data_IF_853483344173
#
_entry.id   IF_853483344173
#
_cell.length_a   1.000
_cell.length_b   1.000
_cell.length_c   1.000
_cell.angle_alpha   90.00
_cell.angle_beta   90.00
_cell.angle_gamma   90.00
#
_symmetry.space_group_name_H-M   'P 1'
#
loop_
_entity.id
_entity.type
_entity.pdbx_description
1 polymer ?
#
# COMPACT_ATOMS: atom_id res chain seq x y z
N UNK A 1 17.79 -14.41 -10.30
CA UNK A 1 16.37 -14.04 -8.95
C UNK A 1 16.60 -12.50 -8.68
N UNK A 2 17.22 -11.68 -8.68
CA UNK A 2 17.48 -10.66 -8.09
C UNK A 2 16.82 -9.41 -9.22
N UNK A 3 17.40 -9.34 -10.39
CA UNK A 3 16.57 -9.25 -11.44
C UNK A 3 15.22 -9.33 -11.81
N UNK A 4 14.53 -10.49 -11.51
CA UNK A 4 13.57 -10.75 -11.64
C UNK A 4 12.45 -10.33 -10.75
N UNK A 5 13.00 -10.21 -9.09
CA UNK A 5 12.35 -9.58 -8.22
C UNK A 5 12.35 -8.08 -8.35
N UNK A 6 13.53 -7.37 -8.72
CA UNK A 6 13.67 -5.99 -9.23
C UNK A 6 12.75 -5.46 -10.21
N UNK A 7 12.74 -6.48 -11.24
CA UNK A 7 11.80 -5.94 -11.94
C UNK A 7 10.09 -6.16 -11.73
N UNK A 8 9.92 -6.77 -11.09
CA UNK A 8 8.00 -7.07 -10.45
C UNK A 8 8.28 -5.77 -9.67
N UNK A 9 8.87 -5.54 -8.72
CA UNK A 9 9.24 -4.71 -7.75
C UNK A 9 9.13 -3.16 -9.06
N UNK A 10 9.70 -2.52 -9.79
CA UNK A 10 9.58 -2.09 -10.63
C UNK A 10 8.20 -1.55 -10.95
N UNK A 11 7.61 -3.01 -11.89
CA UNK A 11 6.80 -2.74 -12.36
C UNK A 11 5.48 -2.30 -11.65
N UNK A 12 4.89 -2.91 -10.38
CA UNK A 12 4.25 -2.49 -9.46
C UNK A 12 4.57 -1.29 -8.90
N UNK A 13 5.82 -0.39 -8.38
CA UNK A 13 6.16 0.89 -8.60
C UNK A 13 5.72 2.10 -9.47
N UNK A 14 5.36 1.71 -10.65
CA UNK A 14 5.40 2.13 -12.09
C UNK A 14 3.92 2.41 -12.18
N UNK A 15 3.58 1.22 -11.74
CA UNK A 15 1.66 1.30 -11.57
C UNK A 15 0.88 1.90 -10.61
N UNK A 16 1.38 1.41 -9.34
CA UNK A 16 0.95 2.66 -7.62
C UNK A 16 1.25 3.74 -8.49
N UNK A 17 2.30 3.99 -8.84
CA UNK A 17 2.69 5.92 -8.89
C UNK A 17 1.52 6.49 -10.24
N UNK A 18 1.61 5.72 -11.16
CA UNK A 18 0.48 6.31 -12.33
C UNK A 18 -0.63 6.44 -11.41
N UNK A 19 -1.73 4.90 -11.23
CA UNK A 19 -2.81 5.11 -10.30
C UNK A 19 -2.92 6.20 -9.54
N UNK A 20 -1.75 6.35 -8.67
CA UNK A 20 -1.85 7.58 -7.08
C UNK A 20 -1.79 8.78 -7.69
N UNK A 21 -1.43 9.22 -9.53
CA UNK A 21 -1.17 9.94 -9.81
C UNK A 21 -2.45 10.45 -10.34
N UNK A 22 -3.02 9.87 -10.89
CA UNK A 22 -4.51 9.56 -11.70
C UNK A 22 -5.55 9.60 -10.20
N UNK A 23 -5.32 9.21 -9.31
CA UNK A 23 -6.21 9.73 -8.53
C UNK A 23 -5.74 11.48 -7.45
N UNK A 24 -4.90 11.62 -7.95
CA UNK A 24 -4.24 13.39 -7.44
C UNK A 24 -5.04 13.77 -8.21
N UNK A 25 -5.21 13.81 -10.10
CA UNK A 25 -5.77 14.53 -11.14
C UNK A 25 -7.40 14.75 -10.59
N UNK A 26 -7.78 13.10 -10.38
CA UNK A 26 -9.28 13.38 -9.98
C UNK A 26 -9.20 14.32 -8.94
N UNK A 27 -8.76 14.62 -7.75
CA UNK A 27 -8.90 15.68 -7.07
C UNK A 27 -9.00 16.50 -6.94
N UNK A 28 -7.91 16.84 -7.72
CA UNK A 28 -7.33 17.91 -8.50
C UNK A 28 -8.31 18.97 -9.07
N UNK A 29 -9.17 18.03 -10.37
CA UNK A 29 -10.59 18.26 -11.12
C UNK A 29 -11.44 18.39 -9.88
N UNK A 30 -11.99 17.80 -9.27
CA UNK A 30 -13.47 17.59 -7.97
C UNK A 30 -12.94 19.30 -7.16
N UNK A 31 -11.80 19.31 -6.33
CA UNK A 31 -11.60 20.26 -5.92
C UNK A 31 -11.69 21.80 -6.43
N UNK A 32 -11.46 21.91 -8.02
CA UNK A 32 -11.18 22.98 -8.73
C UNK A 32 -12.76 23.14 -9.19
N UNK A 33 -13.20 22.19 -10.03
CA UNK A 33 -14.62 22.32 -10.34
C UNK A 33 -15.68 22.63 -8.78
N UNK A 34 -15.54 21.91 -7.81
CA UNK A 34 -16.04 22.34 -6.69
C UNK A 34 -16.40 23.75 -5.87
N UNK A 35 -15.33 24.12 -5.76
CA UNK A 35 -14.44 25.34 -5.36
C UNK A 35 -15.60 26.45 -6.27
N UNK A 36 -14.76 26.05 -7.28
CA UNK A 36 -15.39 26.81 -8.82
C UNK A 36 -17.02 27.38 -8.64
N UNK A 37 -17.57 26.37 -8.16
CA UNK A 37 -19.37 26.59 -8.15
C UNK A 37 -19.61 26.89 -6.88
N UNK A 38 -19.20 26.59 -5.63
CA UNK A 38 -19.54 27.20 -4.96
C UNK A 38 -18.92 28.57 -4.54
N UNK A 39 -17.58 29.08 -4.89
CA UNK A 39 -17.46 30.56 -4.92
C UNK A 39 -18.41 31.70 -5.92
N UNK A 40 -18.67 30.83 -7.06
CA UNK A 40 -19.66 31.31 -8.32
C UNK A 40 -21.09 31.54 -7.37
N UNK A 41 -21.56 30.39 -6.63
CA UNK A 41 -23.02 30.89 -5.94
C UNK A 41 -23.02 32.03 -5.12
N UNK A 42 -21.63 31.77 -4.41
CA UNK A 42 -21.59 32.89 -3.10
C UNK A 42 -21.20 34.51 -3.56
N UNK A 43 -20.93 34.55 -5.20
CA UNK A 43 -20.62 35.71 -5.46
C UNK A 43 -18.90 36.33 -4.85
N UNK A 44 -18.40 35.57 -4.52
CA UNK A 44 -16.88 35.29 -4.23
C UNK A 44 -15.85 35.60 -5.50
N UNK A 45 -14.98 36.01 -5.57
CA UNK A 45 -13.85 36.38 -6.35
C UNK A 45 -13.14 34.82 -6.38
N UNK A 46 -12.95 34.47 -8.14
CA UNK A 46 -12.54 32.93 -8.17
C UNK A 46 -11.22 33.20 -8.31
N UNK A 47 -10.47 34.24 -8.06
CA UNK A 47 -8.78 34.18 -8.18
C UNK A 47 -8.70 33.17 -6.46
N UNK A 48 -9.51 32.93 -6.07
CA UNK A 48 -8.90 32.47 -4.46
C UNK A 48 -8.68 31.15 -4.84
N UNK A 49 -9.42 30.42 -5.81
CA UNK A 49 -9.94 29.05 -5.58
C UNK A 49 -8.78 27.99 -6.29
N UNK A 50 -7.49 28.81 -7.20
CA UNK A 50 -6.43 28.04 -7.17
C UNK A 50 -5.73 27.80 -5.94
N UNK A 51 -5.55 28.96 -5.01
CA UNK A 51 -4.84 28.86 -3.78
C UNK A 51 -5.57 27.90 -2.49
N UNK A 52 -6.51 27.54 -2.70
CA UNK A 52 -7.63 26.79 -1.95
C UNK A 52 -7.77 25.44 -2.60
N UNK A 53 -7.16 24.77 -3.34
CA UNK A 53 -7.46 23.38 -3.98
C UNK A 53 -5.87 23.47 -3.82
N UNK A 54 -4.66 24.00 -3.73
CA UNK A 54 -3.13 23.84 -3.08
C UNK A 54 -3.22 23.16 -1.89
N UNK A 55 -4.20 23.99 -0.99
CA UNK A 55 -4.25 23.80 0.28
C UNK A 55 -5.05 22.33 0.75
N UNK A 56 -6.34 21.87 0.13
CA UNK A 56 -7.07 21.07 -0.37
C UNK A 56 -6.30 19.24 -0.47
N UNK A 57 -5.67 19.66 -1.36
CA UNK A 57 -4.54 18.24 -1.71
C UNK A 57 -2.99 19.09 -0.80
N UNK A 58 -2.82 19.52 -0.57
CA UNK A 58 -1.98 19.39 0.98
C UNK A 58 -2.50 18.33 1.98
N UNK A 59 -3.48 18.76 2.78
CA UNK A 59 -4.89 18.27 3.50
C UNK A 59 -4.81 16.95 3.33
N UNK A 60 -5.12 16.67 2.15
CA UNK A 60 -5.64 14.92 2.09
C UNK A 60 -4.04 14.08 1.89
N UNK A 61 -2.91 15.00 1.28
CA UNK A 61 -1.25 14.56 1.73
C UNK A 61 -1.25 14.29 2.87
N UNK A 62 -0.82 15.17 3.21
CA UNK A 62 -0.46 15.20 4.91
C UNK A 62 -1.26 14.35 5.67
N UNK A 63 -2.86 13.66 5.23
CA UNK A 63 -3.77 12.98 6.40
C UNK A 63 -3.12 11.46 5.10
N UNK A 64 -3.01 11.63 4.51
CA UNK A 64 -2.46 9.97 3.80
C UNK A 64 -1.02 9.73 4.39
N UNK A 65 -0.16 10.36 4.44
CA UNK A 65 0.95 10.49 5.23
C UNK A 65 1.00 10.18 6.81
N UNK A 66 -0.15 10.87 7.53
CA UNK A 66 -0.43 10.30 8.96
C UNK A 66 -0.66 9.23 8.67
N UNK A 67 -1.94 8.53 7.85
CA UNK A 67 -2.85 7.39 8.17
C UNK A 67 -1.42 6.13 7.99
N UNK A 68 -0.39 6.40 6.83
CA UNK A 68 0.73 5.39 6.39
C UNK A 68 1.27 5.73 7.53
N UNK A 69 2.24 6.49 8.28
CA UNK A 69 2.80 6.70 9.38
C UNK A 69 2.58 5.91 10.85
N UNK A 70 0.87 5.96 10.91
CA UNK A 70 0.40 5.37 12.20
C UNK A 70 -0.05 3.83 11.89
N UNK A 71 1.02 2.85 10.79
CA UNK A 71 0.33 1.78 10.66
C UNK A 71 -1.00 1.14 10.01
N UNK A 72 -1.82 2.04 10.17
CA UNK A 72 -2.93 1.93 9.54
C UNK A 72 -2.92 2.09 7.83
N UNK A 73 -2.35 0.48 7.34
CA UNK A 73 -2.09 -0.45 6.34
C UNK A 73 -3.09 -0.64 5.54
N UNK A 74 -3.75 0.36 4.44
CA UNK A 74 -4.11 -0.41 3.15
C UNK A 74 -5.04 -1.70 3.13
N UNK A 75 -5.59 -1.63 4.37
CA UNK A 75 -7.22 -2.49 4.28
C UNK A 75 -7.61 -2.41 3.03
N UNK A 76 -7.78 -2.58 1.92
CA UNK A 76 -7.79 -3.14 0.68
C UNK A 76 -9.97 -1.68 0.89
N UNK A 77 -9.57 -0.63 0.72
CA UNK A 77 -10.50 0.49 1.04
C UNK A 77 -11.63 0.40 -0.22
N UNK A 78 -11.43 -0.17 -1.28
CA UNK A 78 -12.19 -0.71 -2.18
C UNK A 78 -13.35 -2.11 -1.78
N UNK A 79 -12.29 -2.74 -0.84
CA UNK A 79 -13.26 -4.02 -0.30
C UNK A 79 -13.95 -3.63 0.59
N UNK A 80 -13.67 -2.63 1.25
CA UNK A 80 -13.93 -2.14 3.19
C UNK A 80 -15.32 -1.40 2.07
N UNK A 81 -15.52 -0.37 1.08
CA UNK A 81 -16.35 0.04 0.82
C UNK A 81 -17.51 -0.53 0.37
N UNK A 82 -17.43 -1.85 -0.13
CA UNK A 82 -18.41 -2.62 -1.37
C UNK A 82 -19.24 -3.65 0.34
N UNK A 83 -18.40 -4.15 0.78
CA UNK A 83 -18.60 -4.73 2.41
C UNK A 83 -18.20 -4.03 3.95
N UNK A 84 -19.79 -3.51 4.27
CA UNK A 84 -19.62 -2.97 5.36
C UNK A 84 -20.53 -3.67 5.91
N UNK A 85 -20.51 -4.36 7.05
CA UNK A 85 -20.71 -5.56 7.87
C UNK A 85 -21.97 -4.37 8.51
N UNK A 86 -23.21 -4.62 8.48
CA UNK A 86 -24.42 -3.93 8.97
C UNK A 86 -24.37 -4.70 10.27
N UNK A 87 -24.24 -4.36 11.95
CA UNK A 87 -24.80 -4.72 13.07
C UNK A 87 -26.59 -4.23 13.18
N UNK A 88 -26.96 -5.15 13.94
CA UNK A 88 -28.84 -4.49 13.93
C UNK A 88 -28.90 -3.42 14.52
N UNK A 89 -29.67 -2.53 14.38
CA UNK A 89 -31.06 -2.09 15.14
C UNK A 89 -32.00 -0.65 14.06
N UNK A 90 -33.40 -1.44 14.36
CA UNK A 90 -34.03 -0.22 14.48
C UNK A 90 -34.33 0.23 12.91
N UNK A 91 -36.04 -0.20 12.71
CA UNK A 91 -36.57 0.05 11.07
C UNK A 91 -36.54 1.90 11.27
N UNK A 92 -36.78 2.66 12.06
CA UNK A 92 -36.77 3.73 11.70
C UNK A 92 -35.24 4.51 11.61
N UNK A 93 -34.07 3.60 11.87
CA UNK A 93 -32.70 3.89 11.51
C UNK A 93 -32.78 3.76 10.09
N UNK A 94 -33.35 2.76 9.25
CA UNK A 94 -32.92 1.89 8.24
C UNK A 94 -33.65 3.25 7.21
N UNK A 95 -34.79 3.89 7.26
CA UNK A 95 -34.72 5.03 6.25
C UNK A 95 -34.12 6.51 6.43
N UNK A 96 -33.57 6.73 7.57
CA UNK A 96 -32.62 7.83 7.80
C UNK A 96 -31.44 6.99 7.42
N UNK A 97 -30.60 6.09 7.58
CA UNK A 97 -29.56 5.51 6.81
C UNK A 97 -29.94 5.55 4.95
N UNK A 98 -30.94 5.10 4.56
CA UNK A 98 -31.51 5.22 3.41
C UNK A 98 -31.19 6.12 2.73
N UNK A 99 -31.69 7.42 3.13
CA UNK A 99 -31.03 8.97 3.13
C UNK A 99 -29.63 9.54 2.95
N UNK A 100 -29.52 9.12 3.97
CA UNK A 100 -28.06 9.65 4.68
C UNK A 100 -26.96 8.78 3.86
N UNK A 101 -26.90 7.57 3.87
CA UNK A 101 -26.46 6.24 2.75
C UNK A 101 -26.21 7.51 1.58
N UNK A 102 -26.86 7.20 1.00
CA UNK A 102 -27.11 7.74 -0.43
C UNK A 102 -26.53 9.56 -0.83
N UNK A 103 -26.51 10.28 0.31
CA UNK A 103 -25.35 11.32 0.06
C UNK A 103 -24.07 11.10 0.78
N UNK A 104 -23.78 10.10 2.09
CA UNK A 104 -22.49 9.93 2.56
C UNK A 104 -21.41 8.91 1.32
N UNK A 105 -22.55 7.79 0.79
CA UNK A 105 -22.01 6.82 0.26
C UNK A 105 -20.97 7.30 -1.22
N UNK A 106 -21.24 7.97 -1.63
CA UNK A 106 -20.75 8.96 -3.24
C UNK A 106 -19.31 9.75 -2.55
N UNK A 107 -19.83 10.37 -1.06
CA UNK A 107 -18.53 11.27 -0.66
C UNK A 107 -18.12 10.41 0.02
N UNK A 108 -17.96 9.20 0.56
CA UNK A 108 -17.21 7.89 1.06
C UNK A 108 -16.13 7.65 -0.04
N UNK A 109 -16.65 7.00 -0.67
CA UNK A 109 -16.05 6.45 -2.21
C UNK A 109 -14.73 8.09 -2.65
N UNK A 110 -15.77 8.79 -2.79
CA UNK A 110 -14.51 10.37 -3.10
C UNK A 110 -13.43 10.36 -2.48
N UNK A 111 -14.11 10.12 -0.92
CA UNK A 111 -12.94 10.36 -0.06
C UNK A 111 -11.56 9.29 -0.10
N UNK A 112 -12.40 8.13 -0.56
CA UNK A 112 -10.80 7.21 -0.57
C UNK A 112 -10.27 7.22 -1.31
N UNK A 113 -10.79 7.79 -2.67
CA UNK A 113 -10.09 7.71 -3.98
C UNK A 113 -8.93 9.26 -3.78
N UNK A 114 -9.34 9.66 -2.89
CA UNK A 114 -8.72 11.21 -2.25
C UNK A 114 -7.60 10.74 -1.83
N UNK A 115 -7.79 10.05 -0.76
CA UNK A 115 -6.59 9.41 -0.43
C UNK A 115 -5.85 8.69 -1.04
N UNK A 116 -6.64 7.66 -1.48
CA UNK A 116 -5.42 6.50 -2.55
C UNK A 116 -4.61 7.01 -3.17
N UNK A 117 -4.54 8.45 -2.97
CA UNK A 117 -3.52 8.87 -4.00
C UNK A 117 -1.77 9.46 -3.71
N UNK A 118 -2.43 9.94 -1.94
CA UNK A 118 -1.04 9.38 -1.39
C UNK A 118 -0.31 8.36 -1.19
N UNK A 119 -1.77 7.51 -0.68
CA UNK A 119 -1.00 6.28 -0.29
C UNK A 119 -0.68 5.32 -1.20
N UNK A 120 -1.28 5.48 -2.45
CA UNK A 120 -0.81 4.92 -3.66
C UNK A 120 0.98 5.15 -4.07
N UNK A 121 1.41 6.68 -3.79
CA UNK A 121 2.13 7.10 -4.16
C UNK A 121 3.66 6.78 -2.90
N UNK A 122 2.99 6.79 -1.69
CA UNK A 122 3.58 6.22 -0.63
C UNK A 122 4.14 4.46 -0.71
N UNK A 123 3.04 3.86 -1.23
CA UNK A 123 3.43 2.22 -1.54
C UNK A 123 4.55 2.49 -3.02
N UNK A 124 4.57 2.94 -3.66
CA UNK A 124 5.42 2.88 -4.97
C UNK A 124 7.00 2.99 -4.69
N UNK A 125 6.99 3.98 -3.70
CA UNK A 125 8.43 4.74 -2.90
C UNK A 125 8.06 3.73 -1.96
N UNK A 126 7.74 2.50 -1.42
CA UNK A 126 8.00 1.89 -0.51
C UNK A 126 8.81 0.91 -1.60
N UNK A 127 8.25 0.25 -2.66
CA UNK A 127 8.85 -0.80 -3.83
C UNK A 127 10.09 -0.48 -4.33
N UNK A 128 10.35 1.22 -4.23
CA UNK A 128 11.33 1.65 -5.23
C UNK A 128 12.57 1.31 -3.75
N UNK A 129 12.31 1.24 -2.56
CA UNK A 129 13.03 1.57 -1.80
C UNK A 129 13.68 0.35 -1.64
N UNK A 130 12.91 -0.89 -1.79
CA UNK A 130 12.87 -2.23 -1.30
C UNK A 130 13.66 -2.90 -2.40
N UNK A 131 14.18 -2.28 -3.57
CA UNK A 131 15.12 -3.01 -4.13
C UNK A 131 16.53 -3.33 -3.72
N UNK A 132 17.03 -4.74 -4.44
CA UNK A 132 18.11 -5.17 -4.29
C UNK A 132 19.07 -4.88 -5.17
N UNK A 133 20.60 -4.42 -4.16
CA UNK A 133 21.45 -4.31 -5.05
C UNK A 133 21.60 -5.00 -6.29
N UNK A 134 21.53 -5.16 -7.70
CA UNK A 134 21.87 -5.78 -8.57
C UNK A 134 23.55 -6.14 -8.82
N UNK A 135 24.30 -7.31 -7.99
CA UNK A 135 25.61 -7.54 -8.03
C UNK A 135 25.50 -8.82 -8.21
N UNK A 136 26.55 -9.46 -9.05
CA UNK A 136 26.55 -11.22 -9.46
C UNK A 136 27.15 -11.54 -8.36
N UNK A 137 27.59 -11.27 -7.69
CA UNK A 137 28.30 -11.63 -6.44
C UNK A 137 27.12 -12.07 -5.14
N UNK A 138 26.65 -11.09 -5.16
CA UNK A 138 25.18 -11.03 -4.05
C UNK A 138 24.56 -11.90 -4.69
N UNK A 139 24.31 -12.25 -5.86
CA UNK A 139 23.19 -13.49 -6.35
C UNK A 139 23.84 -14.97 -6.20
N UNK A 140 25.27 -14.72 -6.15
CA UNK A 140 25.52 -15.95 -6.31
C UNK A 140 25.43 -16.04 -4.34
N UNK A 141 25.53 -15.60 -3.67
CA UNK A 141 25.76 -15.96 -2.25
C UNK A 141 23.96 -15.97 -2.13
N UNK A 142 23.37 -15.35 -2.51
CA UNK A 142 21.98 -15.79 -2.12
C UNK A 142 21.83 -16.90 -2.65
N UNK A 143 22.33 -17.32 -3.59
CA UNK A 143 21.68 -18.53 -4.46
C UNK A 143 22.30 -19.75 -3.33
N UNK A 144 23.30 -19.69 -2.98
CA UNK A 144 24.29 -20.25 -1.99
C UNK A 144 23.44 -20.59 -0.62
N UNK A 145 22.97 -19.69 -0.17
CA UNK A 145 22.56 -19.36 1.03
C UNK A 145 21.66 -20.69 0.74
N UNK A 146 20.15 -20.05 0.14
CA UNK A 146 19.34 -21.07 -0.03
C UNK A 146 19.41 -22.37 -0.69
N UNK A 147 20.41 -22.49 -1.37
CA UNK A 147 21.00 -24.44 -1.44
C UNK A 147 21.05 -24.49 -0.17
N UNK A 148 21.60 -24.08 0.81
CA UNK A 148 21.81 -24.47 2.24
C UNK A 148 20.89 -24.51 3.09
N UNK A 149 20.03 -24.18 3.11
CA UNK A 149 18.50 -23.54 3.76
C UNK A 149 17.95 -24.64 3.45
N UNK A 150 17.20 -24.98 2.24
CA UNK A 150 16.91 -25.95 1.37
C UNK A 150 17.71 -27.65 1.52
N UNK A 151 18.80 -27.60 1.46
CA UNK A 151 19.75 -28.89 2.19
C UNK A 151 18.86 -28.89 3.26
N UNK A 152 18.93 -27.95 4.25
CA UNK A 152 18.42 -28.34 6.06
C UNK A 152 17.13 -28.85 5.75
N UNK A 153 16.44 -28.72 4.98
CA UNK A 153 14.67 -29.20 4.52
C UNK A 153 14.38 -28.98 6.26
N UNK A 154 14.42 -28.06 6.89
CA UNK A 154 13.36 -27.99 8.63
C UNK A 154 13.61 -26.60 8.86
N UNK A 155 12.84 -26.44 9.58
CA UNK A 155 12.59 -24.99 10.56
C UNK A 155 14.00 -24.89 11.13
N UNK A 156 14.40 -23.90 11.11
CA UNK A 156 15.91 -23.13 11.64
C UNK A 156 15.87 -22.08 12.23
N UNK A 157 16.57 -21.38 13.42
CA UNK A 157 16.64 -20.20 14.23
C UNK A 157 17.55 -19.79 13.34
N UNK A 158 17.29 -18.02 12.81
CA UNK A 158 17.85 -17.19 12.07
C UNK A 158 19.59 -17.31 12.89
N UNK A 159 19.52 -17.77 14.42
CA UNK A 159 20.96 -17.29 15.19
C UNK A 159 21.88 -18.62 14.64
N UNK A 160 21.26 -19.56 13.99
CA UNK A 160 22.44 -20.78 13.70
C UNK A 160 23.20 -20.33 12.18
N UNK A 161 22.72 -18.67 11.98
CA UNK A 161 23.57 -18.38 10.79
C UNK A 161 23.86 -17.11 10.55
N UNK A 162 24.69 -16.86 11.83
CA UNK A 162 25.01 -14.98 12.10
C UNK A 162 25.28 -14.57 11.01
N UNK A 163 26.41 -15.24 10.39
CA UNK A 163 27.05 -14.82 8.98
C UNK A 163 25.82 -14.42 7.66
N UNK A 164 24.87 -15.14 7.78
CA UNK A 164 24.37 -15.65 6.65
C UNK A 164 22.86 -14.75 6.68
N UNK A 165 23.24 -13.96 8.01
CA UNK A 165 21.84 -13.29 8.51
C UNK A 165 21.42 -12.11 7.55
N UNK A 166 22.09 -11.78 6.14
CA UNK A 166 21.54 -10.35 5.79
C UNK A 166 21.26 -10.94 4.47
N UNK A 167 21.25 -12.33 4.09
CA UNK A 167 21.38 -12.59 2.82
C UNK A 167 19.89 -13.78 2.82
N UNK A 168 19.48 -14.48 4.27
CA UNK A 168 18.23 -14.81 5.18
C UNK A 168 17.33 -13.59 4.75
N UNK A 169 17.36 -12.70 5.56
CA UNK A 169 16.63 -11.54 4.94
C UNK A 169 16.09 -11.10 3.74
N UNK A 170 17.34 -10.79 3.27
CA UNK A 170 16.78 -10.71 1.39
C UNK A 170 15.95 -12.03 0.82
N UNK A 171 16.00 -13.08 1.50
CA UNK A 171 15.25 -14.07 0.69
C UNK A 171 13.63 -14.12 1.24
N UNK A 172 13.92 -14.15 2.45
CA UNK A 172 12.55 -13.53 3.20
C UNK A 172 11.10 -12.34 1.87
N UNK A 173 11.89 -11.18 1.93
CA UNK A 173 11.82 -10.60 1.13
C UNK A 173 11.05 -10.76 0.52
N UNK A 174 12.34 -11.36 -0.50
CA UNK A 174 11.83 -12.05 -1.77
C UNK A 174 10.79 -13.37 -1.62
N UNK A 175 10.59 -13.83 -0.37
CA UNK A 175 9.27 -14.29 -0.63
C UNK A 175 9.65 -16.35 -0.93
N UNK A 176 11.08 -16.51 -0.89
CA UNK A 176 11.61 -17.88 -1.07
C UNK A 176 12.15 -18.59 -0.17
N UNK A 177 11.98 -17.95 1.16
CA UNK A 177 11.61 -18.71 2.61
C UNK A 177 10.77 -18.75 3.35
N UNK A 178 10.08 -18.56 3.89
CA UNK A 178 8.87 -18.54 4.87
C UNK A 178 9.25 -18.35 6.52
N UNK A 179 8.89 -17.22 6.80
CA UNK A 179 9.48 -16.75 8.24
C UNK A 179 8.07 -16.88 9.49
N UNK A 180 8.27 -17.76 10.35
CA UNK A 180 7.69 -17.66 11.50
C UNK A 180 8.38 -17.07 12.60
N UNK A 181 7.30 -15.96 13.64
CA UNK A 181 7.93 -15.81 14.98
C UNK A 181 7.04 -16.98 15.99
N UNK A 182 7.67 -18.05 15.80
CA UNK A 182 7.45 -18.97 17.33
C UNK A 182 8.27 -18.71 18.34
N UNK A 183 7.01 -18.08 19.44
CA UNK A 183 7.88 -17.96 21.05
C UNK A 183 8.99 -16.81 20.93
N UNK A 184 8.92 -16.36 20.05
CA UNK A 184 9.62 -14.92 20.23
C UNK A 184 10.89 -15.11 19.30
N UNK A 185 11.35 -16.28 18.71
CA UNK A 185 12.56 -16.06 18.10
C UNK A 185 12.14 -16.33 16.73
N UNK A 186 12.82 -16.13 16.14
CA UNK A 186 12.22 -16.10 14.57
C UNK A 186 13.04 -17.45 13.80
N UNK A 187 11.75 -17.96 13.39
CA UNK A 187 12.36 -19.51 12.65
C UNK A 187 12.13 -19.02 11.01
N UNK A 188 13.12 -19.47 10.20
CA UNK A 188 12.78 -19.86 8.84
C UNK A 188 13.04 -21.46 8.07
N UNK A 189 12.01 -21.23 6.96
CA UNK A 189 12.33 -22.69 6.86
C UNK A 189 12.13 -22.56 4.77
N UNK A 190 13.30 -23.30 4.33
CA UNK A 190 13.30 -22.93 2.69
C UNK A 190 11.56 -23.41 2.32
N UNK A 191 11.12 -22.79 1.63
CA UNK A 191 9.92 -23.60 0.48
C UNK A 191 10.96 -24.63 -0.37
N UNK A 192 10.82 -25.96 -0.40
CA UNK A 192 11.26 -27.09 -1.24
C UNK A 192 10.95 -26.14 -2.42
N UNK A 193 11.88 -26.44 -3.36
CA UNK A 193 11.18 -25.99 -5.19
C UNK A 193 10.03 -26.90 -5.14
N UNK A 194 9.10 -26.07 -5.17
CA UNK A 194 8.23 -26.85 -5.84
C UNK A 194 8.49 -26.15 -7.63
N UNK A 195 8.86 -27.00 -8.14
CA UNK A 195 8.72 -27.57 -9.81
C UNK A 195 7.23 -27.58 -10.42
N UNK A 196 6.05 -26.67 -10.34
CA UNK A 196 4.78 -26.52 -10.54
C UNK A 196 4.14 -25.88 -10.28
N UNK A 197 3.95 -24.66 -11.12
CA UNK A 197 2.84 -24.11 -12.32
C UNK A 197 3.47 -22.69 -12.48
#
# INVERSE_FOLDING_TARGET
MIADYNRHQLIKAVLLAFVGLLCYGIAWLFFSYGLRFVFYSFKFDVSFVSGSVIVALGAISWSGYRHWRNGDGFKSYLESSLFHDLGEDSAHAVMMDCYARRVTGPAYVLSQIFLGGPLLLLRAWKHFVQRLPDSSQMERRLTDTLKVLQAAGKWQSIQEYPDLRQEILMLAQMQKIDFSAHKGVPRIKATANDHGV
#
